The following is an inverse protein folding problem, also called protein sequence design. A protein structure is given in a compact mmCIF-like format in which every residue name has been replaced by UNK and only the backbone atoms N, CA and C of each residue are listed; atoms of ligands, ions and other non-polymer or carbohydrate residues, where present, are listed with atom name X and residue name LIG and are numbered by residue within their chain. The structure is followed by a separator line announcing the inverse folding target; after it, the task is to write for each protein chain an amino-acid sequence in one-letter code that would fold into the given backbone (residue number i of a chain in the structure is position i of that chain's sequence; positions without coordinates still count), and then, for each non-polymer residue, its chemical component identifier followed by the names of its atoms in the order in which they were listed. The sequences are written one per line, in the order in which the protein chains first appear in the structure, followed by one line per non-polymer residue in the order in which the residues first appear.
data_IF_422445520704
#
_entry.id   IF_422445520704
#
_cell.length_a   1.000
_cell.length_b   1.000
_cell.length_c   1.000
_cell.angle_alpha   90.00
_cell.angle_beta   90.00
_cell.angle_gamma   90.00
#
_symmetry.space_group_name_H-M   'P 1'
#
loop_
_entity.id
_entity.type
_entity.pdbx_description
1 polymer ?
#
# COMPACT_ATOMS: atom_id res chain seq x y z
N UNK A 1 -12.25 -12.08 -22.11
CA UNK A 1 -12.16 -12.36 -20.42
C UNK A 1 -13.09 -13.64 -20.07
N UNK A 2 -12.67 -14.27 -19.49
CA UNK A 2 -13.71 -15.49 -19.30
C UNK A 2 -13.84 -15.05 -17.97
N UNK A 3 -15.88 -15.17 -17.89
CA UNK A 3 -16.35 -14.45 -16.41
C UNK A 3 -15.90 -15.37 -15.30
N UNK A 4 -14.91 -15.16 -14.26
CA UNK A 4 -14.23 -15.50 -12.82
C UNK A 4 -15.37 -15.71 -11.69
N UNK A 5 -16.80 -14.95 -12.41
CA UNK A 5 -17.86 -15.76 -11.00
C UNK A 5 -18.27 -16.81 -11.22
N UNK A 6 -18.33 -17.43 -12.80
CA UNK A 6 -19.06 -18.75 -13.03
C UNK A 6 -17.51 -19.98 -12.62
N UNK A 7 -16.42 -19.59 -12.38
CA UNK A 7 -15.27 -20.13 -11.93
C UNK A 7 -15.44 -20.10 -10.33
N UNK A 8 -15.22 -21.87 -9.61
CA UNK A 8 -14.65 -21.99 -8.49
C UNK A 8 -13.54 -22.00 -8.22
N UNK A 9 -12.77 -22.48 -9.23
CA UNK A 9 -11.60 -21.91 -9.38
C UNK A 9 -10.49 -20.64 -9.13
N UNK A 10 -9.76 -20.97 -7.43
CA UNK A 10 -9.46 -19.25 -7.15
C UNK A 10 -7.85 -19.33 -7.80
N UNK A 11 -7.21 -18.61 -8.37
CA UNK A 11 -6.45 -18.32 -8.92
C UNK A 11 -5.54 -17.24 -8.33
N UNK A 12 -4.19 -17.48 -7.68
CA UNK A 12 -2.84 -16.08 -7.41
C UNK A 12 -2.55 -15.44 -9.15
N UNK A 13 -3.08 -14.24 -8.98
CA UNK A 13 -2.63 -13.39 -10.31
C UNK A 13 -1.18 -12.73 -10.40
N UNK A 14 -0.59 -12.95 -9.45
CA UNK A 14 0.78 -12.23 -9.07
C UNK A 14 1.62 -13.31 -9.88
N UNK A 15 2.97 -12.75 -9.20
CA UNK A 15 4.19 -13.22 -9.82
C UNK A 15 4.74 -13.76 -8.69
N UNK A 16 4.64 -13.33 -7.76
CA UNK A 16 5.31 -13.98 -6.57
C UNK A 16 4.94 -15.34 -6.65
N UNK A 17 6.50 -16.12 -6.14
CA UNK A 17 6.33 -17.62 -5.93
C UNK A 17 6.56 -17.81 -4.07
N UNK A 18 6.60 -16.75 -3.51
CA UNK A 18 6.97 -17.06 -2.08
C UNK A 18 5.87 -17.78 -1.35
N UNK A 19 6.47 -18.77 -0.59
CA UNK A 19 5.16 -19.47 0.20
C UNK A 19 4.51 -19.60 0.80
N UNK A 20 3.50 -19.70 1.47
CA UNK A 20 2.52 -19.12 2.84
C UNK A 20 3.15 -19.30 3.64
N UNK A 21 3.52 -18.17 4.66
CA UNK A 21 3.31 -18.01 6.13
C UNK A 21 2.58 -17.54 6.64
N UNK A 22 2.79 -18.07 7.78
CA UNK A 22 1.22 -17.44 8.68
C UNK A 22 1.81 -17.21 9.69
N UNK A 23 1.57 -15.74 10.64
CA UNK A 23 1.82 -15.26 11.99
C UNK A 23 1.01 -14.85 12.29
N UNK A 24 -0.11 -15.28 13.31
CA UNK A 24 -0.85 -15.23 14.55
C UNK A 24 -1.01 -14.24 15.78
N UNK A 25 -0.63 -13.40 16.10
CA UNK A 25 -0.46 -12.68 17.39
C UNK A 25 -1.97 -12.45 18.09
N UNK A 26 -1.94 -12.82 18.56
CA UNK A 26 -3.32 -12.75 19.78
C UNK A 26 -2.76 -12.20 20.87
N UNK A 27 -3.76 -11.33 21.45
CA UNK A 27 -3.71 -10.09 22.50
C UNK A 27 -4.97 -9.84 23.15
N UNK A 28 -4.58 -9.46 24.38
CA UNK A 28 -5.63 -8.47 25.75
C UNK A 28 -4.72 -7.75 25.84
N UNK A 29 -5.16 -7.00 27.36
CA UNK A 29 -4.57 -6.17 27.56
C UNK A 29 -3.34 -6.40 28.75
N UNK A 30 -3.52 -7.98 29.14
CA UNK A 30 -2.49 -8.50 30.01
C UNK A 30 -1.31 -9.39 29.46
N UNK A 31 -1.65 -10.33 28.52
CA UNK A 31 -1.44 -11.43 28.07
C UNK A 31 -1.23 -10.90 25.73
N UNK A 32 -0.24 -11.42 25.45
CA UNK A 32 0.09 -11.55 23.94
C UNK A 32 0.46 -12.68 24.00
N UNK A 33 0.51 -13.58 22.88
CA UNK A 33 0.86 -14.90 22.33
C UNK A 33 0.66 -14.97 20.94
N UNK A 34 1.87 -15.21 20.35
CA UNK A 34 2.22 -15.52 19.06
C UNK A 34 2.46 -17.12 18.71
N UNK A 35 2.11 -17.47 17.50
CA UNK A 35 2.12 -18.68 16.86
C UNK A 35 2.50 -18.43 14.77
N UNK A 36 3.40 -19.06 14.27
CA UNK A 36 3.95 -19.22 13.39
C UNK A 36 3.38 -20.36 12.17
N UNK A 37 2.82 -20.26 11.37
CA UNK A 37 3.02 -22.01 10.48
C UNK A 37 2.66 -21.27 8.95
N UNK A 38 2.63 -22.82 8.36
CA UNK A 38 2.52 -22.48 7.14
C UNK A 38 0.98 -22.63 6.48
N UNK A 39 0.31 -23.41 7.53
CA UNK A 39 -1.44 -23.80 7.07
C UNK A 39 -2.29 -23.64 8.14
N UNK A 40 -3.66 -23.00 7.93
CA UNK A 40 -4.46 -21.85 8.61
C UNK A 40 -4.39 -23.37 10.12
N UNK A 41 -4.50 -25.03 10.13
CA UNK A 41 -4.62 -25.19 10.72
C UNK A 41 -3.51 -25.52 11.83
N UNK A 42 -2.50 -25.02 11.83
CA UNK A 42 -0.97 -25.09 12.12
C UNK A 42 -1.26 -24.03 13.60
N UNK A 43 -2.17 -22.85 13.59
CA UNK A 43 -2.19 -21.69 13.91
C UNK A 43 -3.95 -22.01 14.86
N UNK A 44 -4.64 -22.14 14.38
CA UNK A 44 -6.14 -22.43 14.27
C UNK A 44 -6.42 -22.34 15.70
N UNK A 45 -5.86 -23.38 16.32
CA UNK A 45 -5.57 -23.81 18.12
C UNK A 45 -5.35 -22.38 19.21
N UNK A 46 -4.51 -21.68 18.33
CA UNK A 46 -4.14 -20.45 18.86
C UNK A 46 -4.88 -19.23 18.70
N UNK A 47 -6.23 -19.18 17.99
CA UNK A 47 -7.07 -18.23 18.40
C UNK A 47 -8.15 -18.01 19.42
N UNK A 48 -8.39 -16.95 19.49
CA UNK A 48 -8.83 -16.61 20.70
C UNK A 48 -9.98 -15.67 21.04
N UNK A 49 -11.26 -16.13 20.77
CA UNK A 49 -12.26 -15.72 20.34
C UNK A 49 -12.69 -13.78 21.06
N UNK A 50 -12.02 -14.19 22.56
CA UNK A 50 -12.25 -13.41 23.81
C UNK A 50 -11.31 -12.31 23.83
N UNK A 51 -10.36 -12.63 22.80
CA UNK A 51 -9.05 -11.70 22.69
C UNK A 51 -9.13 -11.24 21.17
N UNK A 52 -8.19 -9.86 21.16
CA UNK A 52 -8.00 -9.26 19.70
C UNK A 52 -7.28 -10.43 18.55
N UNK A 53 -6.97 -10.59 17.86
CA UNK A 53 -6.32 -11.54 16.90
C UNK A 53 -6.00 -10.66 15.74
N UNK A 54 -4.35 -10.96 15.41
CA UNK A 54 -4.05 -10.21 14.22
C UNK A 54 -3.61 -11.15 13.49
N UNK A 55 -4.02 -11.74 12.47
CA UNK A 55 -3.18 -12.82 11.66
C UNK A 55 -2.72 -12.51 10.32
N UNK A 56 -1.64 -12.28 10.40
CA UNK A 56 -0.46 -11.98 9.19
C UNK A 56 -0.26 -12.92 8.35
N UNK A 57 -0.83 -12.90 7.29
CA UNK A 57 -0.34 -13.67 5.91
C UNK A 57 0.24 -13.57 4.80
N UNK A 58 1.52 -14.21 4.64
CA UNK A 58 2.62 -13.88 3.65
C UNK A 58 2.91 -14.77 2.49
N UNK A 59 2.33 -14.41 1.24
CA UNK A 59 2.54 -15.16 0.55
C UNK A 59 1.67 -15.57 -0.15
N UNK A 60 1.02 -15.71 -1.46
CA UNK A 60 -1.01 -15.73 -1.63
C UNK A 60 -0.78 -17.20 -2.78
N UNK A 61 0.45 -17.83 -2.73
CA UNK A 61 0.21 -18.91 -3.71
C UNK A 61 -0.61 -20.06 -3.47
N UNK A 62 -0.56 -20.53 -2.33
CA UNK A 62 -1.33 -21.52 -1.35
C UNK A 62 -2.80 -20.69 -1.34
N UNK A 63 -3.55 -20.76 -2.34
CA UNK A 63 -5.02 -20.41 -2.68
C UNK A 63 -5.88 -21.30 -1.72
N UNK A 64 -5.84 -22.53 -1.15
CA UNK A 64 -6.50 -23.07 -0.64
C UNK A 64 -6.21 -22.81 1.58
N UNK A 65 -4.74 -22.67 1.68
CA UNK A 65 -4.50 -21.87 2.87
C UNK A 65 -5.04 -20.56 2.98
N UNK A 66 -5.47 -19.87 2.24
CA UNK A 66 -6.05 -18.41 1.83
C UNK A 66 -7.99 -18.75 2.17
N UNK A 67 -8.16 -19.80 1.05
CA UNK A 67 -9.92 -19.86 1.37
C UNK A 67 -10.00 -20.46 2.72
N UNK A 68 -8.93 -21.53 3.22
CA UNK A 68 -9.38 -21.78 4.63
C UNK A 68 -9.48 -20.90 5.55
N UNK A 69 -8.72 -19.77 5.58
CA UNK A 69 -9.08 -18.50 6.41
C UNK A 69 -10.06 -17.31 6.55
N UNK A 70 -10.64 -17.54 4.76
CA UNK A 70 -11.42 -16.65 4.46
C UNK A 70 -12.93 -17.16 4.83
N UNK A 71 -12.53 -18.67 4.71
CA UNK A 71 -13.95 -18.97 5.17
C UNK A 71 -14.44 -19.43 6.94
N UNK A 72 -13.09 -18.92 7.78
CA UNK A 72 -13.09 -19.13 8.97
C UNK A 72 -13.79 -18.01 9.22
N UNK A 73 -13.33 -16.76 8.60
CA UNK A 73 -13.75 -15.44 9.46
C UNK A 73 -14.97 -15.01 8.41
N UNK A 74 -15.57 -15.82 8.21
CA UNK A 74 -16.80 -15.68 7.01
C UNK A 74 -16.53 -14.63 6.35
N UNK A 75 -15.43 -14.24 5.26
CA UNK A 75 -15.22 -13.52 4.26
C UNK A 75 -15.70 -13.87 2.79
N UNK A 76 -16.26 -13.23 2.04
CA UNK A 76 -17.12 -13.34 1.01
C UNK A 76 -16.36 -13.68 -0.04
N UNK A 77 -16.76 -14.83 -0.86
CA UNK A 77 -16.08 -15.07 -1.84
C UNK A 77 -15.37 -14.54 -3.31
N UNK A 78 -16.14 -13.23 -3.66
CA UNK A 78 -15.91 -12.02 -4.10
C UNK A 78 -14.62 -11.15 -3.31
N UNK A 79 -14.34 -11.38 -1.92
CA UNK A 79 -13.78 -10.47 -1.24
C UNK A 79 -12.61 -11.36 -1.85
N UNK A 80 -12.59 -13.08 -1.31
CA UNK A 80 -11.02 -13.81 -1.79
C UNK A 80 -10.56 -13.60 -3.28
N UNK A 81 -11.87 -13.31 -3.89
CA UNK A 81 -10.81 -13.61 -5.23
C UNK A 81 -10.37 -12.11 -5.88
N UNK A 82 -10.63 -11.06 -5.00
CA UNK A 82 -10.44 -9.72 -4.59
C UNK A 82 -9.08 -9.62 -4.75
N UNK A 83 -8.45 -10.44 -3.14
CA UNK A 83 -7.05 -10.65 -2.47
C UNK A 83 -6.37 -11.02 -3.18
N UNK A 84 -6.91 -12.64 -3.85
CA UNK A 84 -6.11 -13.13 -4.72
C UNK A 84 -5.42 -12.53 -6.15
N UNK A 85 -6.24 -11.20 -6.39
CA UNK A 85 -5.87 -10.66 -7.57
C UNK A 85 -4.47 -9.28 -7.19
N UNK A 86 -3.88 -10.02 -7.67
CA UNK A 86 -2.46 -8.80 -7.25
C UNK A 86 -2.61 -7.55 -7.96
N UNK A 87 -3.47 -7.82 -9.36
CA UNK A 87 -3.92 -6.09 -10.01
C UNK A 87 -5.07 -5.19 -9.45
N UNK A 88 -5.65 -5.75 -8.54
CA UNK A 88 -6.72 -5.37 -8.43
C UNK A 88 -6.92 -3.91 -8.22
N UNK A 89 -7.76 -3.33 -8.46
CA UNK A 89 -7.69 -1.37 -8.14
C UNK A 89 -7.86 -1.08 -6.56
N UNK A 90 -7.44 -0.24 -6.01
CA UNK A 90 -7.37 0.12 -4.36
C UNK A 90 -8.70 0.19 -4.31
N UNK A 91 -9.13 -0.17 -3.16
CA UNK A 91 -11.04 -0.17 -2.73
C UNK A 91 -10.82 -0.20 -1.41
N UNK A 92 -11.90 0.43 -0.96
CA UNK A 92 -12.40 0.61 0.62
C UNK A 92 -13.66 -0.04 0.40
N UNK A 93 -14.01 -1.38 1.16
CA UNK A 93 -15.85 -1.62 1.08
C UNK A 93 -16.28 -1.84 2.33
N UNK A 94 -17.25 -1.83 2.97
CA UNK A 94 -17.89 -2.31 4.39
C UNK A 94 -19.02 -2.90 3.46
N UNK A 95 -18.83 -4.17 4.96
CA UNK A 95 -19.42 -5.05 5.08
C UNK A 95 -20.25 -4.89 6.14
N UNK A 96 -21.37 -6.02 6.23
CA UNK A 96 -22.01 -6.08 7.77
C UNK A 96 -20.88 -6.57 9.08
N UNK A 97 -20.45 -7.66 9.00
CA UNK A 97 -19.90 -7.78 10.12
C UNK A 97 -17.85 -7.67 9.81
N UNK A 98 -17.34 -7.21 8.63
CA UNK A 98 -15.98 -6.57 8.65
C UNK A 98 -15.94 -5.25 7.18
N UNK A 99 -14.28 -4.86 7.82
CA UNK A 99 -14.43 -4.17 6.40
C UNK A 99 -13.17 -4.40 5.74
N UNK A 100 -12.68 -3.83 4.59
CA UNK A 100 -12.15 -4.64 3.33
C UNK A 100 -11.29 -3.49 2.55
N UNK A 101 -9.75 -3.26 3.46
CA UNK A 101 -8.94 -2.41 2.19
C UNK A 101 -7.90 -3.18 1.57
N UNK A 102 -8.18 -2.37 -0.12
CA UNK A 102 -7.27 -3.15 -0.83
C UNK A 102 -6.30 -1.92 -1.16
N UNK A 103 -5.04 -2.09 -0.79
CA UNK A 103 -4.20 -1.21 -0.56
C UNK A 103 -2.59 -1.83 -1.66
N UNK A 104 -1.63 -0.67 -2.22
CA UNK A 104 -0.67 -0.57 -2.64
C UNK A 104 0.56 -0.10 -1.86
N UNK A 105 1.46 -1.49 -1.50
CA UNK A 105 2.83 -0.70 -0.88
C UNK A 105 3.46 -0.40 -1.92
N UNK A 106 4.51 0.72 -1.84
CA UNK A 106 5.41 0.92 -3.10
C UNK A 106 6.70 0.74 -2.52
N UNK A 107 7.88 0.32 -3.10
CA UNK A 107 9.04 -0.09 -2.92
C UNK A 107 10.03 0.47 -3.82
N UNK A 108 11.55 0.69 -3.96
CA UNK A 108 12.47 0.81 -4.70
C UNK A 108 12.82 -0.14 -5.69
N UNK A 109 13.13 -0.25 -6.35
CA UNK A 109 13.58 -1.31 -7.23
C UNK A 109 15.24 -1.80 -6.80
N UNK A 110 15.71 -2.48 -5.94
CA UNK A 110 16.89 -2.56 -5.05
C UNK A 110 17.86 -3.53 -6.19
N UNK A 111 17.11 -4.23 -7.19
CA UNK A 111 17.89 -5.41 -7.70
C UNK A 111 18.07 -5.00 -9.76
N UNK A 112 18.88 -3.52 -9.53
CA UNK A 112 19.45 -2.87 -10.41
C UNK A 112 20.86 -2.93 -10.79
N UNK A 113 20.71 -3.24 -12.14
CA UNK A 113 22.35 -2.75 -12.64
C UNK A 113 22.54 -1.52 -12.27
N UNK A 114 23.85 -0.79 -12.16
CA UNK A 114 24.19 0.39 -12.20
C UNK A 114 24.15 1.45 -13.43
N UNK A 115 23.19 1.19 -14.35
CA UNK A 115 22.62 2.08 -15.13
C UNK A 115 21.30 1.59 -15.64
N UNK A 116 20.39 1.62 -14.77
CA UNK A 116 19.15 1.41 -15.03
C UNK A 116 18.43 2.21 -13.99
N UNK A 117 17.89 3.16 -14.19
CA UNK A 117 16.57 3.91 -13.77
C UNK A 117 16.05 3.40 -12.97
N UNK A 118 15.68 4.36 -11.52
CA UNK A 118 15.51 3.99 -10.28
C UNK A 118 13.73 3.70 -10.76
N UNK A 119 13.31 2.12 -10.95
CA UNK A 119 11.78 1.81 -10.98
C UNK A 119 11.32 1.74 -9.55
N UNK A 120 9.95 2.53 -9.49
CA UNK A 120 9.40 1.81 -8.02
C UNK A 120 8.41 0.60 -8.44
N UNK A 121 8.40 -0.56 -7.68
CA UNK A 121 7.64 -1.16 -7.38
C UNK A 121 6.41 -0.99 -6.94
N UNK A 122 5.31 -2.08 -7.25
CA UNK A 122 4.31 -2.22 -6.20
C UNK A 122 3.69 -3.63 -5.67
N UNK A 123 3.29 -3.52 -4.10
CA UNK A 123 3.22 -4.46 -3.78
C UNK A 123 1.35 -4.63 -3.44
N UNK A 124 0.66 -5.93 -3.27
CA UNK A 124 -0.62 -5.63 -2.73
C UNK A 124 -0.59 -5.59 -1.45
N UNK A 125 -1.67 -5.19 -0.63
CA UNK A 125 -1.48 -5.45 1.00
C UNK A 125 -3.20 -5.12 0.89
N UNK A 126 -3.75 -6.63 1.50
CA UNK A 126 -5.22 -6.65 1.53
C UNK A 126 -5.42 -6.62 3.58
N UNK A 127 -6.25 -5.28 3.93
CA UNK A 127 -6.12 -5.10 5.09
C UNK A 127 -7.65 -5.21 6.01
N UNK A 128 -7.86 -6.18 6.22
CA UNK A 128 -9.72 -6.80 6.56
C UNK A 128 -9.66 -6.63 8.23
N UNK A 129 -10.84 -5.93 9.01
CA UNK A 129 -11.24 -5.23 10.35
C UNK A 129 -12.56 -6.38 10.34
N UNK A 130 -12.73 -6.91 11.22
CA UNK A 130 -13.50 -7.58 11.94
C UNK A 130 -14.02 -7.03 13.46
N UNK A 131 -14.45 -7.68 14.64
CA UNK A 131 -15.13 -7.24 15.57
C UNK A 131 -13.70 -7.36 16.37
N UNK A 132 -13.31 -8.92 16.37
CA UNK A 132 -12.16 -8.82 17.57
C UNK A 132 -10.98 -9.66 16.88
N UNK A 133 -10.75 -9.45 15.13
CA UNK A 133 -9.55 -9.43 14.30
C UNK A 133 -9.47 -8.39 13.72
N UNK A 134 -7.80 -8.73 12.88
CA UNK A 134 -7.57 -7.66 11.73
C UNK A 134 -6.09 -9.35 11.08
N UNK A 135 -7.14 -9.20 9.64
CA UNK A 135 -6.25 -9.94 8.81
C UNK A 135 -5.50 -9.06 7.98
N UNK A 136 -4.50 -9.24 7.87
CA UNK A 136 -3.53 -8.58 6.90
C UNK A 136 -2.95 -9.79 5.92
N UNK A 137 -3.29 -9.29 4.01
CA UNK A 137 -2.83 -10.05 3.17
C UNK A 137 -1.31 -9.20 2.50
N UNK A 138 -0.62 -10.33 2.38
CA UNK A 138 0.73 -9.54 1.51
C UNK A 138 1.22 -10.51 1.01
N UNK A 139 1.67 -10.45 -0.37
CA UNK A 139 2.13 -11.22 -1.56
C UNK A 139 3.24 -11.66 -1.22
N UNK A 140 4.35 -10.92 -0.84
CA UNK A 140 5.58 -11.45 -0.20
C UNK A 140 5.78 -11.45 0.99
N UNK A 141 6.61 -12.29 1.79
CA UNK A 141 7.80 -12.23 2.86
C UNK A 141 8.06 -10.50 2.75
N UNK A 142 7.72 -9.95 4.10
CA UNK A 142 8.05 -8.55 4.83
C UNK A 142 8.49 -8.01 5.88
N UNK A 143 9.36 -6.84 6.55
CA UNK A 143 8.88 -6.40 7.90
C UNK A 143 8.35 -4.87 8.09
N UNK A 144 7.32 -4.77 7.07
CA UNK A 144 6.60 -4.04 6.61
C UNK A 144 6.27 -3.88 7.97
N UNK A 145 5.30 -4.09 8.33
CA UNK A 145 4.57 -4.46 9.75
C UNK A 145 5.29 -4.44 11.06
N UNK A 146 6.88 -5.02 11.08
CA UNK A 146 7.35 -5.11 12.24
C UNK A 146 7.19 -4.36 13.45
N UNK A 147 7.56 -2.95 13.17
CA UNK A 147 7.15 -2.18 13.93
C UNK A 147 5.92 -1.90 14.63
N UNK A 148 5.12 -2.31 13.93
CA UNK A 148 3.56 -2.78 14.62
C UNK A 148 3.98 -4.17 16.01
N UNK A 149 4.50 -5.22 14.77
CA UNK A 149 4.72 -6.39 15.75
C UNK A 149 5.40 -5.94 17.55
N UNK A 150 6.54 -4.94 17.39
CA UNK A 150 7.44 -4.59 18.26
C UNK A 150 6.27 -3.34 19.22
N UNK A 151 5.56 -3.21 18.97
CA UNK A 151 4.42 -2.32 19.68
C UNK A 151 3.78 -2.79 20.64
N UNK A 152 3.10 -3.72 19.94
CA UNK A 152 2.01 -5.11 20.36
C UNK A 152 2.82 -5.70 21.69
N UNK A 153 3.98 -6.27 21.59
CA UNK A 153 4.98 -6.78 22.20
C UNK A 153 5.29 -5.77 23.53
N UNK A 154 5.73 -4.28 23.81
CA UNK A 154 6.08 -4.01 23.96
C UNK A 154 4.76 -3.00 24.64
N UNK A 155 3.76 -3.29 24.48
CA UNK A 155 2.02 -2.25 24.64
C UNK A 155 2.86 -0.94 24.48
N UNK A 156 3.42 -0.55 23.93
CA UNK A 156 3.41 0.77 23.43
C UNK A 156 2.16 1.66 22.99
N UNK A 157 2.24 3.13 24.23
CA UNK A 157 1.26 3.65 24.03
C UNK A 157 -0.22 2.77 24.52
N UNK A 158 -0.04 2.24 25.15
CA UNK A 158 -0.81 0.93 25.98
C UNK A 158 -1.89 0.14 24.48
N UNK A 159 -1.03 -0.08 23.51
CA UNK A 159 -1.78 -0.72 22.27
C UNK A 159 -2.84 -1.96 22.55
N UNK A 160 -2.63 -2.70 23.29
CA UNK A 160 -3.04 -4.02 23.69
C UNK A 160 -4.37 -3.80 24.79
N UNK A 161 -4.43 -2.66 25.29
CA UNK A 161 -5.97 -2.13 25.88
C UNK A 161 -6.53 -1.19 24.82
N UNK A 162 -6.45 -0.91 23.89
CA UNK A 162 -7.12 -0.41 22.98
C UNK A 162 -8.51 -1.74 22.22
N UNK A 163 -9.21 -1.19 21.57
CA UNK A 163 -9.84 -2.06 20.77
C UNK A 163 -9.43 -1.86 19.03
N UNK A 164 -9.88 -3.66 18.18
CA UNK A 164 -9.46 -4.23 17.16
C UNK A 164 -9.26 -3.11 15.67
N UNK A 165 -10.18 -1.57 16.38
CA UNK A 165 -10.08 -0.87 14.94
C UNK A 165 -8.84 0.37 15.43
N UNK A 166 -8.15 0.05 16.73
CA UNK A 166 -7.08 1.09 16.96
C UNK A 166 -6.08 0.32 16.34
N UNK A 167 -5.52 -1.00 16.55
CA UNK A 167 -4.68 -1.96 15.50
C UNK A 167 -4.92 -1.75 14.42
N UNK A 168 -6.13 -1.58 13.51
CA UNK A 168 -6.28 -1.33 12.26
C UNK A 168 -5.84 0.19 11.79
N UNK A 169 -6.16 1.50 12.74
CA UNK A 169 -5.97 2.82 12.04
C UNK A 169 -4.23 2.54 12.40
N UNK A 170 -3.80 1.86 13.31
CA UNK A 170 -1.95 2.12 12.87
C UNK A 170 -1.48 1.34 11.84
N UNK A 171 -2.13 0.01 11.61
CA UNK A 171 -1.70 -0.28 10.37
C UNK A 171 -1.77 0.62 9.40
N UNK A 172 -2.97 1.73 9.19
CA UNK A 172 -3.42 2.16 7.65
C UNK A 172 -2.26 3.54 7.89
N UNK A 173 -2.09 3.55 9.48
CA UNK A 173 -0.84 4.65 9.03
C UNK A 173 0.52 4.24 9.17
N UNK A 174 0.98 3.10 8.99
CA UNK A 174 2.08 2.68 8.55
C UNK A 174 2.02 2.43 6.96
N UNK A 175 0.24 2.25 6.39
CA UNK A 175 0.77 2.19 5.26
C UNK A 175 0.28 4.00 4.46
N UNK A 176 -0.14 4.89 5.20
CA UNK A 176 -0.06 6.28 4.85
C UNK A 176 1.58 6.46 4.98
N UNK A 177 2.33 6.23 5.81
CA UNK A 177 3.87 6.04 6.07
C UNK A 177 4.63 6.05 4.49
N UNK A 178 4.63 5.18 4.05
CA UNK A 178 5.16 4.52 2.91
C UNK A 178 4.41 5.73 1.62
N UNK A 179 3.13 5.97 1.82
CA UNK A 179 2.97 6.77 0.60
C UNK A 179 3.32 8.11 0.81
N UNK A 180 3.76 8.33 1.78
CA UNK A 180 4.70 9.93 1.98
C UNK A 180 5.79 9.78 1.68
N UNK A 181 6.35 9.05 2.50
CA UNK A 181 8.23 8.82 2.21
C UNK A 181 8.73 8.45 0.70
N UNK A 182 7.18 7.88 -0.22
CA UNK A 182 7.74 7.73 -1.59
C UNK A 182 6.94 9.05 -2.30
N UNK A 183 5.84 9.94 -2.21
CA UNK A 183 6.01 10.57 -2.55
C UNK A 183 6.57 11.57 -2.66
N UNK A 184 6.98 12.24 -1.59
CA UNK A 184 8.42 13.07 -0.82
C UNK A 184 9.69 12.60 -2.06
N UNK A 185 10.07 11.40 -1.97
CA UNK A 185 11.29 10.94 -2.62
C UNK A 185 10.98 11.95 -4.29
N UNK A 186 9.71 11.42 -4.74
CA UNK A 186 9.74 11.49 -6.10
C UNK A 186 9.31 13.46 -6.39
N UNK A 187 9.17 14.20 -5.26
CA UNK A 187 8.67 15.58 -5.31
C UNK A 187 10.17 15.88 -4.70
N UNK A 188 11.16 15.41 -4.48
CA UNK A 188 12.90 15.94 -4.25
C UNK A 188 13.19 15.43 -5.37
N UNK A 189 13.23 13.87 -6.45
CA UNK A 189 13.82 14.40 -7.46
C UNK A 189 13.52 15.00 -8.81
N UNK A 190 11.89 15.50 -8.29
CA UNK A 190 11.86 16.64 -9.31
C UNK A 190 11.91 17.78 -9.45
N UNK A 191 11.95 18.34 -7.96
CA UNK A 191 12.84 19.54 -7.64
C UNK A 191 14.43 19.65 -8.06
N UNK A 192 15.59 18.42 -8.00
CA UNK A 192 16.10 18.32 -8.25
C UNK A 192 16.51 18.40 -9.76
N UNK A 193 16.15 17.75 -10.47
CA UNK A 193 15.81 17.31 -11.91
C UNK A 193 16.08 18.83 -12.47
N UNK A 194 14.39 19.63 -11.98
CA UNK A 194 15.05 21.01 -12.49
C UNK A 194 15.61 22.48 -11.96
N UNK A 195 16.25 21.57 -11.12
CA UNK A 195 17.69 22.93 -11.01
C UNK A 195 18.79 22.29 -11.81
N UNK A 196 18.54 20.84 -12.04
CA UNK A 196 19.72 20.74 -12.73
C UNK A 196 19.68 21.28 -14.43
N UNK A 197 17.56 21.07 -14.31
CA UNK A 197 17.86 21.53 -16.25
C UNK A 197 18.00 22.98 -16.22
N UNK A 198 18.18 23.98 -15.11
CA UNK A 198 18.52 25.37 -14.69
C UNK A 198 20.19 25.67 -15.05
N UNK A 199 20.94 24.91 -14.65
CA UNK A 199 22.59 25.02 -14.93
C UNK A 199 23.14 24.48 -16.13
N UNK A 200 22.98 23.12 -16.80
CA UNK A 200 23.33 22.43 -17.46
C UNK A 200 22.93 22.35 -19.08
N UNK A 201 24.07 23.12 -19.28
CA UNK A 201 23.81 23.09 -20.99
C UNK A 201 23.62 21.41 -22.13
N UNK A 202 23.93 20.57 -21.91
CA UNK A 202 24.15 18.80 -22.23
C UNK A 202 23.70 18.06 -21.07
N UNK A 203 22.43 17.45 -21.54
CA UNK A 203 21.18 16.78 -20.57
C UNK A 203 20.81 15.92 -21.71
N UNK A 204 21.32 14.89 -22.14
CA UNK A 204 20.42 13.36 -22.87
C UNK A 204 20.20 12.67 -22.22
N UNK A 205 20.27 12.94 -20.85
CA UNK A 205 19.67 12.10 -19.93
C UNK A 205 18.44 12.30 -18.84
N UNK A 206 18.35 13.81 -19.12
CA UNK A 206 17.50 14.57 -18.65
C UNK A 206 16.23 14.39 -18.95
N UNK A 207 16.04 13.72 -20.23
CA UNK A 207 14.54 13.26 -21.08
C UNK A 207 14.16 12.06 -20.28
N UNK A 208 15.49 11.09 -20.01
CA UNK A 208 15.10 9.97 -20.21
C UNK A 208 14.59 10.06 -18.48
N UNK A 209 14.99 10.84 -17.46
CA UNK A 209 14.62 10.96 -16.10
C UNK A 209 13.01 11.27 -15.82
N UNK A 210 13.07 12.22 -16.51
CA UNK A 210 11.72 13.13 -16.61
C UNK A 210 10.34 12.36 -17.04
N UNK A 211 10.91 11.07 -17.84
CA UNK A 211 10.15 10.00 -18.34
C UNK A 211 9.84 8.52 -16.90
N UNK A 212 11.10 8.51 -16.34
CA UNK A 212 11.33 7.29 -15.51
C UNK A 212 10.52 8.13 -14.07
N UNK A 213 10.60 9.59 -13.92
CA UNK A 213 9.83 9.95 -12.43
C UNK A 213 8.04 10.20 -12.80
N UNK A 214 7.59 10.51 -13.84
CA UNK A 214 6.72 10.28 -14.51
C UNK A 214 6.05 9.19 -14.76
N UNK A 215 6.38 7.79 -14.56
CA UNK A 215 6.23 6.75 -14.56
C UNK A 215 5.69 6.18 -13.18
N UNK A 216 7.05 6.83 -12.21
CA UNK A 216 6.26 6.09 -10.56
C UNK A 216 5.53 7.44 -10.27
N UNK A 217 4.91 8.21 -10.52
CA UNK A 217 4.09 9.44 -10.15
C UNK A 217 2.82 8.96 -10.85
N UNK A 218 2.89 8.58 -11.91
CA UNK A 218 1.94 7.91 -12.70
C UNK A 218 1.01 6.55 -11.56
N UNK A 219 2.08 5.98 -11.42
CA UNK A 219 1.81 4.64 -10.28
C UNK A 219 1.10 5.11 -9.19
N UNK A 220 1.76 6.18 -8.33
CA UNK A 220 1.55 5.95 -7.18
C UNK A 220 0.07 7.15 -7.44
N UNK A 221 -0.47 8.07 -8.28
CA UNK A 221 -1.56 8.41 -8.41
C UNK A 221 -2.67 7.51 -8.67
N UNK A 222 -2.35 6.51 -9.68
CA UNK A 222 -3.20 5.16 -10.14
C UNK A 222 -3.80 4.72 -8.73
N UNK A 223 -2.86 4.41 -7.48
CA UNK A 223 -3.17 3.78 -6.55
C UNK A 223 -3.83 4.29 -5.52
N UNK A 224 -3.53 5.90 -5.30
CA UNK A 224 -3.91 6.37 -4.50
C UNK A 224 -5.03 7.30 -4.44
N UNK A 225 -5.53 7.92 -6.14
CA UNK A 225 -6.04 8.70 -5.96
C UNK A 225 -8.19 8.16 -5.95
N UNK A 226 -7.98 6.86 -5.92
CA UNK A 226 -8.98 5.91 -5.76
C UNK A 226 -9.83 6.38 -4.25
N UNK A 227 -8.36 6.30 -3.30
CA UNK A 227 -9.15 6.73 -1.66
C UNK A 227 -9.19 7.63 -1.26
N UNK A 228 -9.15 8.67 -1.79
CA UNK A 228 -9.87 10.18 -1.60
C UNK A 228 -11.20 10.55 -1.31
N UNK A 229 -12.13 9.52 -2.21
CA UNK A 229 -13.72 9.74 -2.07
C UNK A 229 -13.88 8.37 -1.28
N UNK A 230 -13.49 7.30 -1.52
CA UNK A 230 -13.66 5.86 -0.25
C UNK A 230 -13.49 6.35 1.22
N UNK A 231 -12.43 6.75 1.14
CA UNK A 231 -11.67 6.66 2.76
C UNK A 231 -12.81 7.78 3.68
N UNK A 232 -13.09 9.39 2.96
CA UNK A 232 -14.31 10.16 3.03
C UNK A 232 -15.21 9.48 3.79
N UNK A 233 -15.93 8.08 2.48
CA UNK A 233 -17.19 7.54 2.66
C UNK A 233 -17.19 6.90 4.04
N UNK A 234 -16.18 6.39 4.29
CA UNK A 234 -15.67 4.98 5.45
C UNK A 234 -15.78 5.94 6.70
N UNK A 235 -15.25 7.36 6.90
CA UNK A 235 -15.31 8.13 8.46
C UNK A 235 -16.52 8.40 8.35
N UNK A 236 -17.69 8.84 7.43
CA UNK A 236 -18.61 9.52 7.44
C UNK A 236 -19.78 8.38 7.97
N UNK A 237 -19.60 6.87 7.38
CA UNK A 237 -20.42 5.78 7.68
C UNK A 237 -20.59 5.33 9.13
N UNK A 238 -21.49 5.32 10.00
CA UNK A 238 -22.17 4.99 11.17
C UNK A 238 -21.64 3.34 11.35
N UNK A 239 -20.28 2.71 11.07
CA UNK A 239 -20.04 1.52 10.96
C UNK A 239 -19.93 1.40 12.56
N UNK A 240 -20.11 0.57 12.91
CA UNK A 240 -20.57 -0.47 14.38
C UNK A 240 -18.73 -0.64 14.47
N UNK A 241 -18.19 -1.09 13.47
CA UNK A 241 -16.36 -1.23 13.53
C UNK A 241 -15.74 -0.47 13.88
N UNK A 242 -16.15 0.43 14.09
CA UNK A 242 -15.37 1.93 13.74
C UNK A 242 -15.47 2.41 15.38
N UNK A 243 -14.90 2.92 16.37
CA UNK A 243 -15.63 3.60 18.15
C UNK A 243 -15.66 4.45 17.65
N UNK A 244 -16.51 4.87 18.58
CA UNK A 244 -16.01 6.68 18.47
C UNK A 244 -15.03 7.30 19.44
N UNK A 245 -14.65 6.34 20.47
CA UNK A 245 -13.23 6.79 20.89
C UNK A 245 -11.70 6.77 20.39
N UNK A 246 -11.91 5.87 19.24
CA UNK A 246 -10.69 6.07 18.01
C UNK A 246 -11.44 6.86 16.55
N UNK A 247 -11.97 7.25 16.10
CA UNK A 247 -12.37 7.91 15.18
C UNK A 247 -11.56 9.51 15.38
N UNK A 248 -10.62 9.81 16.06
CA UNK A 248 -9.40 10.51 16.22
C UNK A 248 -8.40 10.01 15.50
N UNK A 249 -7.74 8.43 15.50
CA UNK A 249 -7.23 8.06 14.56
C UNK A 249 -7.10 7.75 13.03
N UNK A 250 -8.34 7.22 13.15
CA UNK A 250 -9.09 7.60 11.97
C UNK A 250 -8.90 8.90 11.58
N UNK A 251 -9.11 10.22 11.85
CA UNK A 251 -8.83 11.71 10.85
C UNK A 251 -7.67 11.67 10.70
N UNK A 252 -6.54 11.41 11.55
CA UNK A 252 -4.86 11.27 11.11
C UNK A 252 -4.74 10.30 10.28
N UNK A 253 -5.19 9.13 10.08
CA UNK A 253 -5.01 8.41 8.94
C UNK A 253 -5.14 9.74 7.71
N UNK A 254 -6.60 10.15 7.81
CA UNK A 254 -7.35 10.90 6.44
C UNK A 254 -6.41 11.94 6.31
N UNK A 255 -5.48 12.66 7.32
CA UNK A 255 -5.16 14.28 7.19
C UNK A 255 -3.82 13.88 6.41
N UNK A 256 -2.92 12.76 6.91
CA UNK A 256 -2.07 12.03 6.09
C UNK A 256 -1.85 11.74 4.50
N UNK A 257 -3.40 11.19 4.36
CA UNK A 257 -4.20 10.72 2.88
C UNK A 257 -4.19 12.27 2.52
N UNK A 258 -5.00 13.08 3.12
CA UNK A 258 -4.99 14.94 2.26
C UNK A 258 -3.60 14.95 1.66
N UNK A 259 -2.62 14.89 3.06
CA UNK A 259 -0.84 15.53 2.37
C UNK A 259 -0.51 14.95 0.83
N UNK A 260 -1.00 13.41 1.13
CA UNK A 260 -0.29 12.70 -0.20
C UNK A 260 -0.85 13.04 -1.14
N UNK A 261 -2.36 13.20 -1.29
CA UNK A 261 -2.85 14.05 -2.53
C UNK A 261 -2.47 15.11 -2.80
N UNK A 262 -2.53 16.26 -2.10
CA UNK A 262 -1.69 17.42 -2.74
C UNK A 262 -0.26 17.58 -2.97
N UNK A 263 0.22 16.53 -2.46
CA UNK A 263 1.49 16.53 -2.87
C UNK A 263 1.59 16.00 -4.06
N UNK A 264 0.69 15.10 -4.21
CA UNK A 264 0.44 14.66 -5.85
C UNK A 264 -0.04 15.44 -7.19
N UNK A 265 -1.07 16.16 -6.74
CA UNK A 265 -1.18 17.78 -7.58
C UNK A 265 0.02 18.21 -7.62
N UNK A 266 0.96 18.73 -6.81
CA UNK A 266 2.56 19.47 -7.14
C UNK A 266 3.01 18.65 -7.64
N UNK A 267 3.39 17.28 -7.78
CA UNK A 267 4.44 16.53 -8.68
C UNK A 267 4.06 16.98 -10.12
N UNK A 268 1.96 16.72 -10.58
CA UNK A 268 2.12 16.74 -11.11
C UNK A 268 1.88 18.03 -11.91
N UNK A 269 2.14 19.14 -11.76
CA UNK A 269 2.68 21.13 -11.58
C UNK A 269 4.19 21.10 -12.26
N UNK A 270 4.75 20.60 -11.38
CA UNK A 270 6.54 20.39 -11.78
C UNK A 270 6.61 19.55 -12.84
N UNK A 271 6.25 18.17 -13.14
CA UNK A 271 6.50 17.23 -14.05
C UNK A 271 5.67 18.06 -15.49
N UNK A 272 4.75 18.93 -15.62
CA UNK A 272 4.45 19.51 -16.61
C UNK A 272 5.51 20.70 -16.75
N UNK A 273 5.79 21.72 -16.00
CA UNK A 273 6.54 22.67 -15.49
C UNK A 273 7.90 22.20 -16.46
N UNK A 274 8.90 20.57 -16.03
CA UNK A 274 9.99 20.75 -16.44
C UNK A 274 9.88 19.94 -17.84
N UNK A 275 8.66 19.46 -18.37
CA UNK A 275 8.33 18.93 -20.06
C UNK A 275 8.57 20.26 -20.55
N UNK A 276 8.19 21.46 -20.49
CA UNK A 276 7.97 22.80 -21.31
C UNK A 276 9.64 23.36 -21.13
N UNK A 277 9.82 23.02 -19.81
CA UNK A 277 11.12 23.90 -19.87
C UNK A 277 12.39 23.07 -20.52
N UNK A 278 12.40 21.74 -20.82
CA UNK A 278 13.08 20.95 -21.29
C UNK A 278 13.06 21.09 -23.13
N UNK A 279 11.49 21.25 -23.39
CA UNK A 279 11.35 21.35 -24.70
C UNK A 279 11.92 22.65 -25.20
N UNK A 280 11.83 23.76 -24.44
CA UNK A 280 12.37 25.24 -24.60
C UNK A 280 13.65 24.70 -24.97
N UNK A 281 14.55 24.40 -23.85
CA UNK A 281 16.35 23.87 -23.96
C UNK A 281 16.57 23.69 -25.30
N UNK A 282 16.09 22.53 -25.80
CA UNK A 282 15.83 21.63 -27.06
C UNK A 282 16.03 22.59 -27.85
N UNK A 283 14.81 23.63 -28.10
CA UNK A 283 15.01 24.16 -28.88
C UNK A 283 15.83 25.71 -29.25
N UNK A 284 16.33 26.03 -28.33
CA UNK A 284 16.97 27.07 -27.97
C UNK A 284 18.32 26.38 -28.51
N UNK A 285 18.99 25.38 -28.23
CA UNK A 285 19.89 24.29 -28.82
C UNK A 285 19.87 24.29 -29.93
N UNK A 286 18.75 24.23 -30.91
CA UNK A 286 18.74 23.70 -31.97
C UNK A 286 19.39 24.99 -32.85
N UNK A 287 18.55 25.81 -32.49
CA UNK A 287 18.64 27.34 -33.22
C UNK A 287 19.88 27.81 -32.52
N UNK A 288 20.76 27.69 -32.18
CA UNK A 288 22.42 28.23 -31.90
C UNK A 288 23.27 27.01 -32.49
N UNK A 289 22.55 25.57 -32.60
CA UNK A 289 23.50 25.06 -33.64
C UNK A 289 23.44 25.70 -34.92
N UNK A 290 22.00 25.96 -35.56
CA UNK A 290 21.46 26.13 -36.52
C UNK A 290 22.65 28.03 -37.37
N UNK A 291 21.85 28.53 -36.27
CA UNK A 291 23.31 29.74 -35.79
C UNK A 291 24.84 29.41 -36.87
N UNK A 292 25.17 28.64 -36.17
CA UNK A 292 26.61 28.56 -36.42
C UNK A 292 26.80 27.65 -37.99
N UNK A 293 26.15 26.91 -38.01
CA UNK A 293 26.12 25.94 -39.34
C UNK A 293 25.52 27.32 -40.49
N UNK A 294 25.17 28.50 -40.62
CA UNK A 294 24.86 29.48 -41.36
C UNK A 294 25.78 30.46 -41.33
#
# INVERSE_FOLDING_TARGET
MKNNLLSEKLIYTGDSLAPTHLHLCTYSTTEIQESSGNTFQSIKDTLDNTHINWLQVHGMKDTETIREICSHFEIDFLVLQDILNANHPTKIEEHDKYIVLILKLFYPNTHKGEDELDELLQQQVCIILGSNYVLTFLEKETDFFDDVNTALRNDVLKIRSRQTDYLFSVLLNSVMGNYISTISSIDDALEDLEEELLTITEGYDIGIQIQALRRQYMLMKKAILPLKEQYVKLLRAENLLIHKVNRAFFNDVNDHLQFVLQTIEICRETLSSLVDLYISNNDLRMNNIMKRLT
#
